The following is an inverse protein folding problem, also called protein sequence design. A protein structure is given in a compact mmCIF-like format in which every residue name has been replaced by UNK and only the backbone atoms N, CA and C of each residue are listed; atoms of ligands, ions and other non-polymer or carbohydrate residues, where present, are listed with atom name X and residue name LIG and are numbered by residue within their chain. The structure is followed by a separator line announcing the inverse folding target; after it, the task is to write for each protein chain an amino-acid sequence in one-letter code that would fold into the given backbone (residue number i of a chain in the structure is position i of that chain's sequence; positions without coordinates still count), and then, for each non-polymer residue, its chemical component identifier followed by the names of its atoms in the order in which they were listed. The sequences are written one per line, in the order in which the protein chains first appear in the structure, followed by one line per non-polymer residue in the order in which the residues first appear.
data_IF_712892636741
#
_entry.id   IF_712892636741
#
_cell.length_a   1.000
_cell.length_b   1.000
_cell.length_c   1.000
_cell.angle_alpha   90.00
_cell.angle_beta   90.00
_cell.angle_gamma   90.00
#
_symmetry.space_group_name_H-M   'P 1'
#
loop_
_entity.id
_entity.type
_entity.pdbx_description
1 polymer ?
#
# COMPACT_ATOMS: atom_id res chain seq x y z
N UNK A 1 -0.66 7.19 -3.55
CA UNK A 1 -2.05 7.58 -2.71
C UNK A 1 -1.66 7.59 -1.03
N UNK A 2 -1.92 9.09 -0.36
CA UNK A 2 -1.53 8.98 1.34
C UNK A 2 -2.53 7.69 1.62
N UNK A 3 -1.65 6.84 2.81
CA UNK A 3 -2.43 5.63 3.37
C UNK A 3 -1.58 6.21 5.01
N UNK A 4 -3.24 6.14 5.69
CA UNK A 4 -2.16 6.32 7.23
C UNK A 4 -2.29 4.69 7.55
N UNK A 5 -1.33 4.32 7.90
CA UNK A 5 -0.64 3.01 9.19
C UNK A 5 0.26 2.40 9.99
N UNK A 6 -0.57 2.59 11.32
CA UNK A 6 0.23 2.41 12.35
C UNK A 6 0.56 3.57 13.12
N UNK A 7 -0.16 5.09 12.91
CA UNK A 7 0.42 6.58 13.10
C UNK A 7 0.81 7.07 12.09
N UNK A 8 2.23 6.35 11.00
CA UNK A 8 2.56 6.74 9.98
C UNK A 8 1.93 6.95 8.89
N UNK A 9 2.07 7.89 7.85
CA UNK A 9 1.82 8.35 6.73
C UNK A 9 2.14 7.86 5.60
N UNK A 10 1.84 6.87 4.75
CA UNK A 10 2.56 6.43 3.06
C UNK A 10 2.38 6.94 2.19
N UNK A 11 2.96 7.07 1.37
CA UNK A 11 2.45 7.69 -0.60
C UNK A 11 2.70 6.06 -0.41
N UNK A 12 1.43 5.69 -1.05
CA UNK A 12 1.25 4.15 -1.37
C UNK A 12 0.92 3.36 -3.08
N UNK A 13 1.25 3.13 -3.20
CA UNK A 13 0.12 2.33 -4.74
C UNK A 13 -0.80 1.39 -4.24
N UNK A 14 -2.25 1.29 -4.88
CA UNK A 14 -2.99 0.70 -4.72
C UNK A 14 -3.39 -0.09 -6.10
N UNK A 15 -3.49 -1.52 -5.21
CA UNK A 15 -4.48 -2.48 -6.40
C UNK A 15 -5.48 -2.71 -6.57
N UNK A 16 -6.38 -2.62 -7.30
CA UNK A 16 -7.81 -2.94 -7.01
C UNK A 16 -8.13 -3.62 -8.75
N UNK A 17 -8.93 -4.42 -8.31
CA UNK A 17 -9.77 -5.13 -9.11
C UNK A 17 -11.31 -5.52 -9.04
N UNK A 18 -12.19 -5.38 -9.82
CA UNK A 18 -13.67 -5.44 -9.79
C UNK A 18 -13.92 -4.82 -8.39
N UNK A 19 -13.81 -3.53 -7.66
CA UNK A 19 -14.33 -2.70 -6.98
C UNK A 19 -13.65 -2.86 -5.79
N UNK A 20 -12.65 -4.39 -5.77
CA UNK A 20 -12.13 -4.39 -4.52
C UNK A 20 -10.45 -4.34 -4.16
N UNK A 21 -9.79 -3.61 -3.40
CA UNK A 21 -8.40 -3.55 -3.45
C UNK A 21 -8.16 -5.09 -2.82
N UNK A 22 -6.98 -5.25 -3.81
CA UNK A 22 -6.07 -6.32 -3.28
C UNK A 22 -4.74 -5.88 -2.33
N UNK A 23 -4.05 -5.19 -2.89
CA UNK A 23 -2.72 -4.83 -2.20
C UNK A 23 -2.41 -3.42 -2.02
N UNK A 24 -2.56 -2.71 -1.02
CA UNK A 24 -1.86 -1.50 -0.85
C UNK A 24 -0.32 -1.55 -0.13
N UNK A 25 0.37 -1.02 -1.44
CA UNK A 25 2.00 -1.66 -1.50
C UNK A 25 2.89 0.00 -1.03
N UNK A 26 3.18 0.48 0.17
CA UNK A 26 3.74 1.66 0.14
C UNK A 26 5.65 1.86 -0.36
N UNK A 27 5.62 2.90 -0.64
CA UNK A 27 6.88 3.29 -1.08
C UNK A 27 7.62 2.96 -0.22
N UNK A 28 8.56 2.19 -0.98
CA UNK A 28 10.09 1.78 -0.18
C UNK A 28 11.42 2.42 -0.79
N UNK A 29 10.61 3.34 -1.54
CA UNK A 29 12.36 3.91 -1.59
C UNK A 29 11.43 5.71 -2.30
N UNK A 30 12.34 6.57 -1.67
CA UNK A 30 12.19 8.05 -1.65
C UNK A 30 12.72 9.14 -2.33
N UNK A 31 12.58 9.89 -3.22
CA UNK A 31 13.70 10.98 -3.73
C UNK A 31 13.73 11.91 -2.95
N UNK A 32 14.52 12.64 -2.09
CA UNK A 32 14.70 13.82 -1.52
C UNK A 32 15.74 14.52 -2.16
N UNK A 33 15.26 15.44 -3.40
CA UNK A 33 16.04 16.41 -3.98
C UNK A 33 15.34 17.87 -2.87
N UNK A 34 15.74 19.00 -3.43
CA UNK A 34 15.45 20.26 -3.20
C UNK A 34 14.07 20.81 -3.11
N UNK A 35 13.39 20.20 -4.49
CA UNK A 35 11.92 20.12 -4.70
C UNK A 35 11.08 19.30 -3.76
N UNK A 36 11.10 18.12 -3.81
CA UNK A 36 10.39 16.72 -3.09
C UNK A 36 10.58 17.18 -2.06
N UNK A 37 9.63 17.46 -0.98
CA UNK A 37 9.15 17.53 0.15
C UNK A 37 8.46 16.28 0.58
N UNK A 38 8.63 14.93 -0.21
CA UNK A 38 7.48 14.15 0.43
C UNK A 38 8.30 13.34 1.87
N UNK A 39 9.42 13.81 2.47
CA UNK A 39 9.82 13.07 3.51
C UNK A 39 9.21 14.06 4.75
N UNK A 40 8.65 15.06 4.55
CA UNK A 40 8.05 15.67 5.51
C UNK A 40 6.77 15.21 5.75
N UNK A 41 6.15 14.99 4.88
CA UNK A 41 4.82 14.49 4.86
C UNK A 41 4.31 12.40 4.88
N UNK A 42 5.56 12.12 4.13
CA UNK A 42 5.05 10.29 4.13
C UNK A 42 6.53 9.77 4.36
N UNK A 43 6.36 8.39 5.23
CA UNK A 43 7.26 7.91 5.61
C UNK A 43 7.81 6.82 4.66
N UNK A 44 8.66 6.36 4.81
CA UNK A 44 9.41 5.09 4.37
C UNK A 44 8.72 3.79 4.59
N UNK A 45 8.72 2.84 3.60
CA UNK A 45 8.35 1.39 4.35
C UNK A 45 9.89 0.97 4.28
N UNK A 46 10.23 0.55 5.61
CA UNK A 46 10.98 0.05 6.03
C UNK A 46 11.09 -1.30 5.62
N UNK A 47 10.50 -2.17 5.97
CA UNK A 47 10.05 -3.30 6.03
C UNK A 47 9.83 -4.13 4.75
N UNK A 48 11.57 -4.49 4.20
CA UNK A 48 11.57 -5.30 3.03
C UNK A 48 10.42 -6.91 3.19
N UNK A 49 10.09 -6.98 2.15
CA UNK A 49 9.37 -8.58 1.76
C UNK A 49 8.12 -8.61 3.42
N UNK A 50 7.45 -7.54 3.59
CA UNK A 50 7.01 -8.06 4.81
C UNK A 50 5.36 -7.39 4.19
N UNK A 51 4.28 -7.98 4.98
CA UNK A 51 3.08 -7.80 4.50
C UNK A 51 2.30 -7.40 6.30
N UNK A 52 1.43 -6.27 6.17
CA UNK A 52 1.23 -6.44 7.53
C UNK A 52 -0.63 -6.35 7.00
N UNK A 53 -1.43 -6.29 7.80
CA UNK A 53 -2.81 -6.28 7.62
C UNK A 53 -3.47 -4.76 7.90
N UNK A 54 -3.90 -4.30 6.75
CA UNK A 54 -4.57 -2.54 7.12
C UNK A 54 -6.12 -3.02 6.79
N UNK A 55 -6.43 -2.66 7.76
CA UNK A 55 -8.00 -2.52 8.31
C UNK A 55 -8.55 -1.43 7.29
N UNK A 56 -9.55 -1.99 6.81
CA UNK A 56 -10.26 -0.73 5.56
C UNK A 56 -11.38 0.02 6.49
N UNK A 57 -11.59 1.64 6.38
CA UNK A 57 -12.55 2.30 6.70
C UNK A 57 -13.92 1.40 6.26
N UNK A 58 -15.02 1.62 7.19
CA UNK A 58 -15.83 1.19 7.60
C UNK A 58 -17.02 0.85 6.72
N UNK A 59 -17.07 2.20 5.61
CA UNK A 59 -18.03 2.37 4.51
C UNK A 59 -17.68 1.41 3.24
N UNK A 60 -15.87 0.85 3.49
CA UNK A 60 -15.28 0.39 2.67
C UNK A 60 -15.42 -1.48 2.84
N UNK A 61 -15.63 -1.34 4.14
CA UNK A 61 -16.43 -3.13 4.63
C UNK A 61 -17.50 -3.57 3.33
N UNK A 62 -18.55 -2.81 3.73
CA UNK A 62 -19.88 -3.00 2.60
C UNK A 62 -19.15 -4.22 1.27
N UNK A 63 -18.80 -2.99 0.26
CA UNK A 63 -17.96 -3.69 -0.46
C UNK A 63 -17.20 -4.38 -0.93
N UNK A 64 -15.83 -4.76 -0.37
CA UNK A 64 -15.04 -5.44 0.21
C UNK A 64 -15.71 -6.70 0.51
N UNK A 65 -16.76 -7.24 1.39
CA UNK A 65 -16.68 -8.08 2.64
C UNK A 65 -15.78 -8.64 3.25
N UNK A 66 -14.38 -8.13 3.36
CA UNK A 66 -13.01 -8.15 4.63
C UNK A 66 -13.08 -7.43 5.03
N UNK A 67 -12.30 -7.28 6.44
CA UNK A 67 -12.37 -5.70 7.13
C UNK A 67 -10.56 -5.42 7.01
N UNK A 68 -10.23 -6.11 6.04
CA UNK A 68 -8.61 -6.00 6.09
C UNK A 68 -8.27 -6.42 4.63
N UNK A 69 -7.13 -5.53 4.27
CA UNK A 69 -6.60 -5.83 2.59
C UNK A 69 -4.89 -5.69 3.39
N UNK A 70 -4.26 -6.30 2.68
CA UNK A 70 -2.21 -6.76 3.20
C UNK A 70 -1.88 -5.07 2.01
N UNK A 71 -0.98 -4.97 3.19
CA UNK A 71 -0.43 -3.60 3.13
C UNK A 71 1.25 -3.66 3.69
N UNK A 72 1.82 -3.66 2.60
CA UNK A 72 3.58 -3.71 2.15
C UNK A 72 3.67 -4.70 0.68
N UNK A 73 5.11 -4.50 1.33
CA UNK A 73 5.64 -5.39 0.16
C UNK A 73 5.86 -6.64 -0.39
N UNK A 74 5.18 -6.57 -1.45
CA UNK A 74 4.70 -7.93 -1.51
C UNK A 74 4.03 -8.37 -3.04
N UNK A 75 4.12 -9.79 -3.47
CA UNK A 75 3.54 -9.30 -5.10
C UNK A 75 2.05 -10.25 -5.07
N UNK A 76 1.17 -10.10 -6.01
CA UNK A 76 0.42 -10.46 -6.67
C UNK A 76 0.19 -11.52 -7.42
N UNK A 77 -0.13 -13.05 -7.47
CA UNK A 77 0.09 -13.82 -8.33
C UNK A 77 -1.40 -14.04 -9.05
N UNK A 78 -1.20 -13.77 -10.25
CA UNK A 78 -2.43 -13.84 -10.99
C UNK A 78 -2.67 -15.44 -12.28
N UNK A 79 -3.63 -15.39 -12.65
CA UNK A 79 -3.43 -16.79 -13.20
C UNK A 79 -2.45 -16.74 -14.27
N UNK A 80 -2.15 -15.66 -15.47
CA UNK A 80 -1.16 -15.40 -16.66
C UNK A 80 0.05 -15.22 -16.30
N UNK A 81 -0.19 -14.56 -14.64
CA UNK A 81 1.52 -14.23 -14.33
C UNK A 81 1.64 -13.36 -12.68
N UNK A 82 2.63 -12.45 -12.37
CA UNK A 82 3.24 -12.57 -10.99
C UNK A 82 3.42 -10.90 -11.47
N UNK A 83 2.29 -9.91 -10.31
CA UNK A 83 2.71 -8.59 -10.23
C UNK A 83 3.69 -8.16 -9.23
N UNK A 84 4.63 -7.41 -8.98
CA UNK A 84 5.46 -7.15 -7.78
C UNK A 84 5.34 -5.86 -7.29
N UNK A 85 5.16 -5.56 -6.30
CA UNK A 85 5.23 -3.82 -5.96
C UNK A 85 6.56 -3.30 -6.16
N UNK A 86 7.11 -3.85 -6.26
CA UNK A 86 8.70 -3.50 -5.96
C UNK A 86 8.94 -2.22 -7.56
N UNK A 87 9.89 -0.97 -7.21
CA UNK A 87 10.31 -0.66 -8.43
C UNK A 87 11.95 -0.52 -8.12
#
# INVERSE_FOLDING_TARGET
MPVKHKGKRYNSKIFALDGKILLIAPQTVQWSDQTNRDSKYFSLWEKQSTVEEYRIPEFLKEAHGTGSVPFGDTSISLFEGRVISEL
#
